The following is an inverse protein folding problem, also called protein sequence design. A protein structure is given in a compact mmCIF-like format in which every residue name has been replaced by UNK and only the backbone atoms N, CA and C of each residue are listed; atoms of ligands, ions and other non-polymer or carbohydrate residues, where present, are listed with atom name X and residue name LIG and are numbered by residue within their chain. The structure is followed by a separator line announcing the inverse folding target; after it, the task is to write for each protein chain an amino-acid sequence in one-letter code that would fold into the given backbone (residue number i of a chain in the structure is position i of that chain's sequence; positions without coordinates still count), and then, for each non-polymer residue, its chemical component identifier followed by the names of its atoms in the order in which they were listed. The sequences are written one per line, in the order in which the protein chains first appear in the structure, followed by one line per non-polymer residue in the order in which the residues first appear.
data_IF_324027888866
#
_entry.id   IF_324027888866
#
_cell.length_a   1.000
_cell.length_b   1.000
_cell.length_c   1.000
_cell.angle_alpha   90.00
_cell.angle_beta   90.00
_cell.angle_gamma   90.00
#
_symmetry.space_group_name_H-M   'P 1'
#
loop_
_entity.id
_entity.type
_entity.pdbx_description
1 polymer ?
#
# COMPACT_ATOMS: atom_id res chain seq x y z
N UNK A 1 -7.94 2.54 -10.97
CA UNK A 1 -8.26 1.03 -11.20
C UNK A 1 -6.73 0.50 -10.83
N UNK A 2 -6.79 -0.93 -9.84
CA UNK A 2 -5.76 -0.98 -9.76
C UNK A 2 -4.97 -2.56 -10.76
N UNK A 3 -3.98 -2.62 -10.28
CA UNK A 3 -3.44 -3.52 -11.20
C UNK A 3 -4.03 -5.13 -11.55
N UNK A 4 -4.73 -5.23 -10.30
CA UNK A 4 -5.59 -6.35 -10.13
C UNK A 4 -6.75 -6.00 -10.50
N UNK A 5 -7.62 -6.96 -11.52
CA UNK A 5 -9.51 -6.93 -11.18
C UNK A 5 -9.65 -7.36 -9.43
N UNK A 6 -11.24 -6.69 -9.86
CA UNK A 6 -11.65 -7.36 -8.31
C UNK A 6 -12.13 -8.57 -8.24
N UNK A 7 -11.20 -9.44 -7.38
CA UNK A 7 -11.83 -10.66 -7.32
C UNK A 7 -11.96 -11.25 -6.25
N UNK A 8 -13.23 -12.31 -5.79
CA UNK A 8 -13.03 -12.57 -4.03
C UNK A 8 -11.65 -13.09 -3.57
N UNK A 9 -11.61 -13.16 -2.72
CA UNK A 9 -10.14 -13.31 -1.85
C UNK A 9 -10.34 -14.76 -0.88
N UNK A 10 -10.96 -15.57 -0.79
CA UNK A 10 -11.36 -16.10 0.24
C UNK A 10 -9.60 -16.82 1.02
N UNK A 11 -10.08 -17.02 2.38
CA UNK A 11 -9.03 -17.70 3.04
C UNK A 11 -8.81 -18.77 2.72
N UNK A 12 -7.73 -19.09 2.67
CA UNK A 12 -7.19 -20.63 2.06
C UNK A 12 -7.87 -21.54 3.25
N UNK A 13 -7.50 -21.40 4.16
CA UNK A 13 -8.24 -22.30 5.28
C UNK A 13 -9.28 -22.56 5.91
N UNK A 14 -10.66 -21.62 5.39
CA UNK A 14 -11.58 -21.95 6.13
C UNK A 14 -12.71 -21.25 4.92
N UNK A 15 -11.71 -20.75 3.56
CA UNK A 15 -13.12 -20.10 2.85
C UNK A 15 -14.00 -19.07 3.26
N UNK A 16 -13.66 -18.55 4.13
CA UNK A 16 -14.49 -16.95 4.48
C UNK A 16 -13.58 -16.12 3.51
N UNK A 17 -14.34 -15.03 3.36
CA UNK A 17 -14.15 -13.91 2.82
C UNK A 17 -12.77 -12.77 2.95
N UNK A 18 -11.87 -13.23 2.89
CA UNK A 18 -10.67 -12.29 3.54
C UNK A 18 -10.80 -10.59 2.83
N UNK A 19 -10.74 -9.81 4.52
CA UNK A 19 -11.10 -8.13 3.90
C UNK A 19 -9.30 -7.77 4.35
N UNK A 20 -9.60 -6.55 3.42
CA UNK A 20 -8.53 -5.53 3.62
C UNK A 20 -8.16 -5.15 5.14
N UNK A 21 -7.13 -5.71 5.64
CA UNK A 21 -6.04 -5.04 6.95
C UNK A 21 -5.72 -4.06 6.81
N UNK A 22 -4.25 -3.81 6.08
CA UNK A 22 -3.52 -2.78 5.88
C UNK A 22 -2.97 -2.52 4.74
N UNK A 23 -2.94 -1.36 3.80
CA UNK A 23 -2.07 -1.06 3.00
C UNK A 23 -0.65 -0.19 3.30
N UNK A 24 0.34 -0.91 2.83
CA UNK A 24 1.96 -0.44 2.45
C UNK A 24 1.52 0.25 1.44
N UNK A 25 1.81 1.67 1.58
CA UNK A 25 2.22 2.30 0.15
C UNK A 25 3.66 2.28 -0.18
N UNK A 26 4.13 2.80 -1.46
CA UNK A 26 4.84 2.98 -1.71
C UNK A 26 5.58 4.19 -1.49
N UNK A 27 4.96 4.90 -1.30
CA UNK A 27 5.07 6.40 -1.41
C UNK A 27 4.51 6.78 0.26
N UNK A 28 5.14 7.37 1.12
CA UNK A 28 4.71 7.94 2.06
C UNK A 28 4.04 9.38 1.97
N UNK A 29 3.99 9.68 0.94
CA UNK A 29 2.86 11.42 0.78
C UNK A 29 3.23 11.46 -1.09
N UNK A 30 2.07 12.73 -1.41
CA UNK A 30 2.31 12.72 -2.46
C UNK A 30 1.32 14.48 -2.47
N UNK A 31 1.77 15.02 -3.16
CA UNK A 31 1.65 16.96 -3.50
C UNK A 31 -0.27 16.68 -3.50
N UNK A 32 -0.94 16.02 -3.62
CA UNK A 32 -2.50 15.84 -4.29
C UNK A 32 -3.26 15.65 -2.78
N UNK A 33 -2.93 15.33 -1.45
CA UNK A 33 -3.18 15.56 -0.29
C UNK A 33 -2.54 16.39 0.43
N UNK A 34 -3.93 17.23 0.53
CA UNK A 34 -3.81 18.66 1.37
C UNK A 34 -3.86 18.28 2.87
N UNK A 35 -4.56 16.57 3.65
CA UNK A 35 -4.24 16.71 4.68
C UNK A 35 -3.28 16.17 5.61
N UNK A 36 -2.15 15.96 5.14
CA UNK A 36 -0.94 15.44 5.15
C UNK A 36 0.62 15.84 4.79
N UNK A 37 1.88 15.89 5.01
CA UNK A 37 2.85 15.82 4.20
C UNK A 37 3.96 15.93 5.31
N UNK A 38 4.66 15.37 5.09
CA UNK A 38 6.28 15.22 6.37
C UNK A 38 6.76 17.02 6.71
N UNK A 39 7.71 17.52 7.57
CA UNK A 39 7.69 18.37 7.85
C UNK A 39 8.78 18.84 6.96
N UNK A 40 9.91 18.01 7.01
CA UNK A 40 10.89 18.48 6.08
C UNK A 40 10.45 18.74 4.85
N UNK A 41 9.37 18.36 4.41
CA UNK A 41 8.88 18.94 2.78
C UNK A 41 8.14 19.67 2.48
N UNK A 42 7.36 20.22 4.50
CA UNK A 42 6.81 21.73 3.86
C UNK A 42 7.82 23.01 3.96
N UNK A 43 9.08 22.50 4.78
CA UNK A 43 10.18 23.63 5.07
C UNK A 43 10.79 23.53 3.69
N UNK A 44 11.61 22.43 3.10
CA UNK A 44 12.60 22.58 2.30
C UNK A 44 11.88 21.46 0.96
N UNK A 45 10.91 21.53 0.02
CA UNK A 45 10.57 20.50 -1.02
C UNK A 45 11.15 19.75 -1.55
N UNK A 46 11.68 18.16 -1.74
CA UNK A 46 12.08 17.60 -2.57
C UNK A 46 11.85 17.84 -3.59
N UNK A 47 12.81 18.38 -4.57
CA UNK A 47 12.43 18.33 -5.97
C UNK A 47 12.45 17.18 -6.34
N UNK A 48 11.08 17.00 -7.02
CA UNK A 48 10.62 15.36 -7.67
C UNK A 48 11.87 15.14 -8.92
N UNK A 49 12.65 14.06 -8.71
CA UNK A 49 13.76 13.36 -9.46
C UNK A 49 12.40 12.52 -10.85
N UNK A 50 13.05 13.15 -11.94
CA UNK A 50 12.07 12.52 -13.44
C UNK A 50 11.81 11.24 -13.40
N UNK A 51 11.06 11.05 -13.30
CA UNK A 51 10.12 9.46 -12.84
C UNK A 51 10.63 8.58 -11.18
N UNK A 52 10.85 9.32 -10.71
CA UNK A 52 10.67 9.17 -9.11
C UNK A 52 9.65 9.49 -8.69
N UNK A 53 8.45 8.44 -7.99
CA UNK A 53 7.89 9.08 -7.49
C UNK A 53 8.21 9.76 -6.19
N UNK A 54 7.36 11.34 -5.81
CA UNK A 54 7.49 11.63 -4.46
C UNK A 54 7.82 10.73 -3.57
N UNK A 55 8.42 11.54 -2.19
CA UNK A 55 8.53 11.05 -0.94
C UNK A 55 8.79 9.37 -0.83
N UNK A 56 9.93 9.01 -1.56
CA UNK A 56 10.50 7.71 -1.23
C UNK A 56 11.40 7.68 -0.04
N UNK A 57 11.31 8.40 1.41
CA UNK A 57 11.68 8.78 2.07
C UNK A 57 12.43 7.41 2.72
N UNK A 58 11.53 6.05 2.95
CA UNK A 58 11.70 5.02 3.51
C UNK A 58 13.28 4.32 2.16
N UNK A 59 12.99 4.38 1.15
CA UNK A 59 13.65 3.93 -0.17
C UNK A 59 13.43 2.45 -0.16
N UNK A 60 12.26 2.26 0.20
CA UNK A 60 11.43 0.79 -0.06
C UNK A 60 10.45 0.98 -1.54
N UNK A 61 11.33 0.31 -2.19
CA UNK A 61 10.51 -0.01 -3.29
C UNK A 61 9.22 -1.40 -4.22
N UNK A 62 8.37 -1.16 -3.28
CA UNK A 62 7.30 -2.55 -3.36
C UNK A 62 7.15 -2.55 -5.07
N UNK A 63 7.74 -3.82 -5.18
CA UNK A 63 6.86 -4.30 -7.16
C UNK A 63 7.77 -3.27 -7.97
N UNK A 64 8.23 -2.10 -7.83
CA UNK A 64 8.27 -1.48 -8.76
C UNK A 64 7.62 0.25 -8.69
N UNK A 65 6.80 -0.02 -7.71
CA UNK A 65 6.20 1.50 -7.03
C UNK A 65 4.64 0.81 -7.13
N UNK A 66 4.33 -0.29 -6.94
CA UNK A 66 2.94 -0.61 -6.64
C UNK A 66 2.64 -0.59 -4.97
N UNK A 67 1.79 -0.89 -4.61
CA UNK A 67 0.93 -1.07 -2.87
C UNK A 67 1.07 -2.26 -2.58
N UNK A 68 1.32 -3.02 -1.13
CA UNK A 68 0.98 -4.36 -1.00
C UNK A 68 -0.40 -4.02 -0.03
N UNK A 69 -0.89 -4.88 -0.57
CA UNK A 69 -2.59 -5.17 0.16
C UNK A 69 -2.38 -6.39 1.06
N UNK A 70 -2.64 -5.72 2.26
CA UNK A 70 -2.47 -7.59 3.46
C UNK A 70 -4.24 -7.36 3.74
N UNK A 71 -4.72 -8.92 2.73
CA UNK A 71 -5.97 -9.54 3.70
C UNK A 71 -5.68 -10.65 4.82
N UNK A 72 -6.93 -9.94 5.97
CA UNK A 72 -6.74 -11.05 6.67
C UNK A 72 -8.01 -11.84 6.98
N UNK A 73 -8.16 -12.73 7.23
CA UNK A 73 -9.48 -13.92 7.31
C UNK A 73 -10.13 -13.30 8.76
N UNK A 74 -11.60 -12.26 8.90
CA UNK A 74 -11.78 -12.05 9.93
C UNK A 74 -12.54 -13.13 10.60
N UNK A 75 -12.71 -14.77 10.41
CA UNK A 75 -13.45 -15.75 11.30
C UNK A 75 -12.06 -16.17 12.64
N UNK A 76 -11.08 -16.09 11.78
CA UNK A 76 -9.60 -16.27 12.84
C UNK A 76 -8.39 -15.20 12.61
N UNK A 77 -7.69 -14.52 12.86
CA UNK A 77 -6.66 -14.07 12.79
C UNK A 77 -5.62 -14.60 12.87
N UNK A 78 -5.16 -16.38 13.51
CA UNK A 78 -4.57 -17.19 12.84
C UNK A 78 -4.11 -17.89 11.80
N UNK A 79 -5.33 -17.74 10.96
CA UNK A 79 -5.16 -17.94 9.61
C UNK A 79 -4.25 -17.28 8.76
N UNK A 80 -3.69 -17.93 7.70
CA UNK A 80 -2.92 -17.15 6.71
C UNK A 80 -3.49 -15.86 5.92
N UNK A 81 -2.65 -15.01 5.87
CA UNK A 81 -2.62 -13.70 5.41
C UNK A 81 -2.62 -13.71 4.24
N UNK A 82 -3.15 -12.63 2.93
CA UNK A 82 -3.16 -12.74 1.18
C UNK A 82 -2.67 -11.41 1.19
N UNK A 83 -1.28 -11.95 0.76
CA UNK A 83 -1.01 -10.62 0.04
C UNK A 83 -1.30 -9.74 -1.30
N UNK A 84 -0.99 -8.85 -1.46
CA UNK A 84 -1.95 -8.32 -3.11
C UNK A 84 -1.07 -7.19 -3.23
N UNK A 85 -0.25 -7.54 -4.85
CA UNK A 85 0.87 -5.49 -5.24
C UNK A 85 -0.34 -5.27 -6.03
N UNK A 86 -0.54 -4.04 -5.94
CA UNK A 86 -1.83 -2.99 -6.41
C UNK A 86 -0.98 -1.97 -7.30
#
# INVERSE_FOLDING_TARGET
WGLTDPVARPCPECGTEALPLLTIATTEWNAGSDSWAPEEERTNPTPPLRGTPPATFTLIMIAGGYNLQLHACPADPSHPHIELVQ
#
